data_IF_378914385718
#
_entry.id   IF_378914385718
#
_cell.length_a   1.000
_cell.length_b   1.000
_cell.length_c   1.000
_cell.angle_alpha   90.00
_cell.angle_beta   90.00
_cell.angle_gamma   90.00
#
_symmetry.space_group_name_H-M   'P 1'
#
loop_
_entity.id
_entity.type
_entity.pdbx_description
1 polymer ?
#
# COMPACT_ATOMS: atom_id res chain seq x y z
N UNK A 1 14.22 -15.48 21.93
CA UNK A 1 13.14 -14.15 21.82
C UNK A 1 13.06 -12.53 22.80
N UNK A 2 13.86 -11.87 23.38
CA UNK A 2 13.45 -11.34 24.50
C UNK A 2 12.55 -9.99 24.55
N UNK A 3 11.88 -10.46 25.88
CA UNK A 3 10.16 -9.74 26.29
C UNK A 3 10.78 -8.27 26.24
N UNK A 4 11.71 -8.04 26.49
CA UNK A 4 12.30 -6.55 26.45
C UNK A 4 12.07 -5.73 24.76
N UNK A 5 12.27 -6.60 24.02
CA UNK A 5 12.44 -5.99 22.63
C UNK A 5 11.10 -6.08 21.92
N UNK A 6 10.22 -7.15 22.39
CA UNK A 6 8.90 -7.52 22.06
C UNK A 6 8.05 -5.94 22.85
N UNK A 7 8.09 -5.47 23.89
CA UNK A 7 7.75 -4.25 24.24
C UNK A 7 7.90 -3.08 23.36
N UNK A 8 9.24 -3.08 23.21
CA UNK A 8 10.06 -1.37 22.31
C UNK A 8 9.25 -1.66 21.40
N UNK A 9 9.04 -2.77 20.33
CA UNK A 9 8.71 -3.35 18.95
C UNK A 9 6.74 -2.63 19.20
N UNK A 10 6.38 -3.28 20.34
CA UNK A 10 5.07 -3.29 20.40
C UNK A 10 4.55 -1.41 20.65
N UNK A 11 5.56 -0.67 21.51
CA UNK A 11 4.67 0.78 21.84
C UNK A 11 5.31 1.54 20.62
N UNK A 12 6.51 0.92 19.65
CA UNK A 12 7.13 1.80 18.49
C UNK A 12 5.25 1.65 17.26
N UNK A 13 5.06 0.64 17.12
CA UNK A 13 3.27 -0.06 16.86
C UNK A 13 2.59 1.23 16.63
N UNK A 14 2.16 1.34 18.66
CA UNK A 14 1.07 1.87 18.81
C UNK A 14 1.39 3.34 18.48
N UNK A 15 2.75 3.94 18.57
CA UNK A 15 3.27 5.05 18.69
C UNK A 15 3.04 5.28 17.35
N UNK A 16 2.99 4.83 16.55
CA UNK A 16 3.28 5.16 14.73
C UNK A 16 1.83 6.17 14.28
N UNK A 17 2.58 7.45 13.67
CA UNK A 17 0.98 7.96 13.39
C UNK A 17 1.18 7.38 12.07
N UNK A 18 -0.53 6.96 12.11
CA UNK A 18 -0.87 6.51 11.22
C UNK A 18 -1.11 7.68 9.58
N UNK A 19 -1.05 7.99 8.74
CA UNK A 19 -0.61 8.87 7.73
C UNK A 19 -1.45 8.17 5.93
N UNK A 20 -2.93 8.94 6.43
CA UNK A 20 -3.94 8.93 5.11
C UNK A 20 -3.41 9.00 3.96
N UNK A 21 -4.34 9.26 2.71
CA UNK A 21 -3.72 10.06 1.51
C UNK A 21 -4.27 9.16 -0.12
N UNK A 22 -3.83 9.71 -0.88
CA UNK A 22 -4.09 9.75 -2.19
C UNK A 22 -3.17 8.84 -2.99
N UNK A 23 -3.12 7.64 -3.69
CA UNK A 23 -2.56 7.07 -4.39
C UNK A 23 -2.58 5.98 -5.34
N UNK A 24 -2.02 6.00 -6.27
CA UNK A 24 -2.59 5.62 -7.68
C UNK A 24 -1.09 4.09 -7.80
N UNK A 25 -2.43 3.21 -8.44
CA UNK A 25 -1.47 1.74 -8.71
C UNK A 25 -1.20 2.25 -10.32
N UNK A 26 0.05 1.98 -11.15
CA UNK A 26 0.18 2.60 -12.18
C UNK A 26 0.69 0.71 -13.04
N UNK A 27 0.32 0.97 -14.48
CA UNK A 27 0.86 0.08 -14.91
C UNK A 27 1.64 0.75 -15.72
N UNK A 28 3.32 0.14 -15.82
CA UNK A 28 4.04 0.72 -16.69
C UNK A 28 4.57 0.16 -17.89
N UNK A 29 3.46 -0.62 -18.43
CA UNK A 29 3.26 -1.25 -20.01
C UNK A 29 2.55 -0.24 -20.62
N UNK A 30 0.91 0.24 -20.14
CA UNK A 30 0.25 0.99 -20.82
C UNK A 30 -0.04 2.04 -19.95
N UNK A 31 0.84 2.91 -19.20
CA UNK A 31 0.54 3.58 -18.78
C UNK A 31 -1.32 4.07 -17.65
N UNK A 32 -1.90 2.89 -18.08
CA UNK A 32 -3.11 3.11 -16.89
C UNK A 32 -2.71 3.10 -15.33
N UNK A 33 -3.51 4.05 -14.74
CA UNK A 33 -3.84 3.51 -13.05
C UNK A 33 -4.86 4.30 -12.66
N UNK A 34 -4.65 3.46 -11.70
CA UNK A 34 -6.22 3.17 -10.85
C UNK A 34 -5.73 4.14 -9.22
N UNK A 35 -6.63 5.44 -9.62
CA UNK A 35 -6.37 6.31 -7.91
C UNK A 35 -7.23 5.71 -6.95
N UNK A 36 -6.77 5.82 -5.44
CA UNK A 36 -7.42 5.83 -4.51
C UNK A 36 -6.87 6.57 -3.48
N UNK A 37 -7.97 6.42 -2.58
CA UNK A 37 -7.30 6.95 -1.35
C UNK A 37 -7.78 6.01 0.07
N UNK A 38 -6.67 6.00 0.86
CA UNK A 38 -6.75 5.18 2.25
C UNK A 38 -6.45 5.96 3.31
N UNK A 39 -6.98 5.84 4.77
CA UNK A 39 -6.81 6.31 5.73
C UNK A 39 -4.78 5.71 6.33
N UNK A 40 -4.37 4.96 5.55
CA UNK A 40 -3.57 3.74 6.22
C UNK A 40 -2.51 3.65 4.99
N UNK A 41 -1.35 4.56 4.30
CA UNK A 41 -0.83 4.71 3.22
C UNK A 41 -0.06 3.34 3.56
N UNK A 42 0.33 3.40 4.60
CA UNK A 42 1.69 2.00 4.93
C UNK A 42 0.86 0.45 4.75
N UNK A 43 0.02 0.42 5.15
CA UNK A 43 -1.10 -0.67 5.04
C UNK A 43 -1.55 -0.74 3.82
N UNK A 44 -1.77 -0.01 3.16
CA UNK A 44 -2.47 -0.09 1.58
C UNK A 44 -0.66 -0.31 0.37
N UNK A 45 0.32 0.18 0.98
CA UNK A 45 1.50 -0.16 0.03
C UNK A 45 1.82 -1.66 0.74
N UNK A 46 1.55 -2.40 1.79
CA UNK A 46 2.51 -3.62 2.34
C UNK A 46 0.90 -4.88 1.12
N UNK A 47 0.23 -4.09 1.64
CA UNK A 47 -0.91 -4.98 0.75
C UNK A 47 -0.86 -5.26 -0.34
N UNK A 48 -0.22 -4.15 -1.28
CA UNK A 48 0.10 -4.34 -2.90
C UNK A 48 1.52 -4.94 -2.74
N UNK A 49 2.30 -4.74 -1.88
CA UNK A 49 3.47 -5.74 -2.09
C UNK A 49 3.77 -7.48 -1.80
N UNK A 50 1.96 -7.72 -0.59
CA UNK A 50 1.66 -8.78 -0.57
C UNK A 50 1.76 -9.21 -1.82
N UNK A 51 0.57 -8.75 -2.42
CA UNK A 51 -0.39 -9.69 -3.82
C UNK A 51 0.48 -8.86 -4.87
N UNK A 52 1.57 -8.41 -4.92
CA UNK A 52 3.00 -8.79 -5.88
C UNK A 52 3.44 -10.21 -5.99
N UNK A 53 4.21 -9.91 -4.26
CA UNK A 53 4.69 -11.63 -3.86
C UNK A 53 3.94 -12.72 -4.07
N UNK A 54 2.53 -13.05 -4.00
CA UNK A 54 1.29 -13.79 -3.95
C UNK A 54 1.10 -14.20 -5.20
N UNK A 55 1.46 -13.28 -6.12
CA UNK A 55 0.52 -13.34 -7.86
C UNK A 55 -0.72 -12.57 -7.41
N UNK A 56 -1.67 -12.55 -7.02
CA UNK A 56 -2.64 -11.85 -6.21
C UNK A 56 -3.03 -10.81 -6.85
N UNK A 57 -4.20 -10.54 -7.08
CA UNK A 57 -4.61 -9.13 -7.81
C UNK A 57 -5.17 -8.11 -6.47
N UNK A 58 -4.87 -7.03 -6.09
CA UNK A 58 -5.30 -6.22 -4.52
C UNK A 58 -6.74 -5.71 -5.26
N UNK A 59 -6.60 -5.53 -6.64
CA UNK A 59 -8.24 -4.64 -6.71
C UNK A 59 -8.94 -5.10 -8.54
N UNK A 60 -10.53 -5.80 -8.38
CA UNK A 60 -11.33 -6.10 -9.70
C UNK A 60 -10.66 -5.75 -10.73
N UNK A 61 -10.50 -3.72 -10.55
CA UNK A 61 -10.45 -2.93 -11.62
C UNK A 61 -9.42 -3.30 -12.30
N UNK A 62 -8.18 -4.06 -11.70
CA UNK A 62 -6.72 -4.46 -12.35
C UNK A 62 -6.62 -5.62 -12.82
N UNK A 63 -7.70 -6.35 -12.76
CA UNK A 63 -7.60 -8.23 -12.51
C UNK A 63 -7.16 -8.51 -13.97
N UNK A 64 -7.74 -7.86 -15.38
CA UNK A 64 -7.63 -8.26 -16.79
C UNK A 64 -6.04 -8.00 -16.71
N UNK A 65 -6.19 -6.25 -16.53
CA UNK A 65 -4.21 -5.74 -16.92
C UNK A 65 -3.07 -6.71 -16.14
N UNK A 66 -3.53 -7.41 -14.94
CA UNK A 66 -2.83 -7.56 -14.05
C UNK A 66 -2.27 -9.25 -14.46
N UNK A 67 -3.46 -9.73 -14.96
CA UNK A 67 -3.40 -11.58 -15.86
C UNK A 67 -2.50 -11.04 -17.05
N UNK A 68 -2.50 -9.90 -18.16
CA UNK A 68 -1.83 -9.89 -18.96
C UNK A 68 -0.51 -9.00 -19.02
N UNK A 69 -0.06 -8.46 -17.63
CA UNK A 69 1.02 -8.17 -17.91
C UNK A 69 2.15 -8.13 -16.46
N UNK A 70 1.41 -8.87 -15.71
CA UNK A 70 1.82 -9.35 -14.73
C UNK A 70 2.12 -8.45 -13.85
N UNK A 71 2.22 -8.78 -12.17
CA UNK A 71 2.18 -8.38 -10.94
C UNK A 71 3.47 -7.36 -11.14
N UNK A 72 4.54 -7.62 -11.98
CA UNK A 72 6.03 -7.02 -11.52
C UNK A 72 5.76 -5.79 -12.70
N UNK A 73 4.94 -5.66 -13.77
CA UNK A 73 4.37 -4.38 -13.91
C UNK A 73 3.71 -3.25 -13.68
N UNK A 74 3.14 -3.35 -12.50
CA UNK A 74 2.19 -2.32 -11.65
C UNK A 74 3.27 -1.93 -10.40
N UNK A 75 2.85 -0.45 -10.21
CA UNK A 75 3.54 0.34 -9.07
C UNK A 75 2.77 1.05 -8.10
N UNK A 76 3.02 1.17 -7.24
CA UNK A 76 2.48 1.73 -6.34
C UNK A 76 3.08 2.95 -5.78
N UNK A 77 2.35 4.31 -6.26
CA UNK A 77 2.71 6.03 -6.30
C UNK A 77 1.95 6.60 -5.64
N UNK A 78 2.33 7.12 -4.26
CA UNK A 78 1.63 8.31 -3.24
C UNK A 78 1.84 9.81 -4.34
N UNK A 79 0.66 10.01 -4.11
CA UNK A 79 0.55 11.22 -4.77
C UNK A 79 0.10 12.59 -4.22
N UNK A 80 -0.70 11.82 -2.55
CA UNK A 80 -1.05 13.06 -1.42
C UNK A 80 -0.62 12.27 -0.21
N UNK A 81 -0.15 12.96 0.56
CA UNK A 81 -0.18 12.50 1.99
C UNK A 81 -1.33 13.12 2.79
N UNK A 82 -2.31 12.92 3.68
CA UNK A 82 -2.75 13.29 4.27
C UNK A 82 -2.65 12.61 5.81
N UNK A 83 -2.28 13.99 6.67
CA UNK A 83 -2.01 13.71 8.53
C UNK A 83 -3.46 14.10 8.93
N UNK A 84 -3.89 13.22 10.09
CA UNK A 84 -5.26 13.83 10.63
C UNK A 84 -4.71 15.34 11.15
N UNK A 85 -5.62 16.05 11.05
CA UNK A 85 -5.90 17.36 11.52
C UNK A 85 -6.38 16.93 12.96
N UNK A 86 -5.63 17.23 13.77
CA UNK A 86 -5.72 17.39 15.13
C UNK A 86 -6.66 19.11 15.06
N UNK A 87 -8.24 18.21 15.60
CA UNK A 87 -9.15 19.29 16.20
C UNK A 87 -9.03 19.35 17.32
#
# INVERSE_FOLDING_TARGET
>A
MDKQNKKELTAAYRGRKVVGGIYAIVNRQNGKMLLLSTCDLQGSRNRFAFAKETGSCINLKLTEDWRKYGNAAFDFTVLEELSKKVT
#
